data_IF_687136891338
#
_entry.id   IF_687136891338
#
_cell.length_a   1.000
_cell.length_b   1.000
_cell.length_c   1.000
_cell.angle_alpha   90.00
_cell.angle_beta   90.00
_cell.angle_gamma   90.00
#
_symmetry.space_group_name_H-M   'P 1'
#
loop_
_entity.id
_entity.type
_entity.pdbx_description
1 polymer ?
#
# COMPACT_ATOMS: atom_id res chain seq x y z
N UNK A 1 1.09 -25.54 -3.49
CA UNK A 1 1.23 -24.05 -3.10
C UNK A 1 1.14 -22.85 -4.49
N UNK A 2 0.03 -22.55 -4.57
CA UNK A 2 0.21 -21.72 -6.20
C UNK A 2 0.41 -20.89 -5.90
N UNK A 3 0.29 -20.41 -4.70
CA UNK A 3 0.74 -19.03 -4.70
C UNK A 3 1.90 -18.34 -4.39
N UNK A 4 2.62 -19.01 -4.32
CA UNK A 4 3.88 -18.89 -2.92
C UNK A 4 4.98 -18.10 -4.09
N UNK A 5 5.59 -17.56 -3.84
CA UNK A 5 6.64 -16.24 -4.50
C UNK A 5 5.83 -15.40 -5.74
N UNK A 6 4.75 -14.92 -5.65
CA UNK A 6 3.68 -14.17 -6.68
C UNK A 6 4.43 -12.74 -5.90
N UNK A 7 4.68 -12.04 -7.58
CA UNK A 7 5.43 -10.52 -7.42
C UNK A 7 3.84 -9.69 -7.20
N UNK A 8 3.98 -8.29 -7.52
CA UNK A 8 3.06 -7.51 -7.73
C UNK A 8 1.81 -7.64 -8.42
N UNK A 9 2.21 -8.25 -9.75
CA UNK A 9 1.09 -8.47 -11.09
C UNK A 9 0.04 -9.88 -10.35
N UNK A 10 0.55 -11.19 -10.08
CA UNK A 10 0.36 -12.33 -9.69
C UNK A 10 -0.28 -12.04 -8.50
N UNK A 11 -0.15 -11.27 -7.69
CA UNK A 11 -0.81 -11.08 -6.43
C UNK A 11 -1.68 -10.08 -6.99
N UNK A 12 -1.77 -9.05 -7.55
CA UNK A 12 -2.72 -8.47 -7.72
C UNK A 12 -4.21 -9.41 -8.31
N UNK A 13 -3.76 -10.13 -9.32
CA UNK A 13 -4.48 -10.99 -10.27
C UNK A 13 -5.61 -11.76 -9.42
N UNK A 14 -4.52 -12.76 -8.45
CA UNK A 14 -5.53 -13.30 -7.53
C UNK A 14 -6.30 -12.58 -6.67
N UNK A 15 -5.89 -11.70 -6.05
CA UNK A 15 -6.69 -10.44 -5.52
C UNK A 15 -8.27 -10.16 -6.32
N UNK A 16 -7.89 -9.53 -7.42
CA UNK A 16 -9.16 -9.36 -8.30
C UNK A 16 -9.75 -10.82 -8.40
N UNK A 17 -9.70 -11.85 -8.62
CA UNK A 17 -10.62 -13.35 -8.94
C UNK A 17 -11.15 -13.47 -7.60
N UNK A 18 -10.92 -12.78 -6.46
CA UNK A 18 -11.09 -13.02 -5.14
C UNK A 18 -12.26 -12.35 -4.66
N UNK A 19 -12.09 -11.38 -5.41
CA UNK A 19 -13.18 -9.74 -5.35
C UNK A 19 -14.32 -10.18 -6.32
N UNK A 20 -14.01 -10.61 -7.62
CA UNK A 20 -15.14 -11.27 -8.61
C UNK A 20 -15.76 -12.25 -8.09
N UNK A 21 -15.64 -13.37 -7.32
CA UNK A 21 -16.34 -14.19 -6.45
C UNK A 21 -16.53 -13.65 -5.35
N UNK A 22 -16.88 -12.58 -4.77
CA UNK A 22 -17.22 -11.70 -3.52
C UNK A 22 -18.38 -11.30 -3.89
N UNK A 23 -18.77 -10.67 -4.91
CA UNK A 23 -19.63 -9.67 -5.74
C UNK A 23 -21.02 -10.22 -4.81
N UNK A 24 -21.82 -9.11 -4.67
CA UNK A 24 -21.51 -7.41 -5.36
C UNK A 24 -20.28 -7.27 -4.08
N UNK A 25 -19.54 -6.29 -4.92
CA UNK A 25 -18.30 -5.28 -4.25
C UNK A 25 -18.68 -3.61 -4.82
N UNK A 26 -18.94 -3.03 -4.04
CA UNK A 26 -19.15 -1.71 -4.62
C UNK A 26 -17.96 -0.52 -3.84
N UNK A 27 -17.00 -0.91 -2.93
CA UNK A 27 -15.89 -0.38 -2.79
C UNK A 27 -15.00 -1.39 -2.32
N UNK A 28 -13.26 -1.31 -3.04
CA UNK A 28 -12.36 -2.02 -2.22
C UNK A 28 -11.44 -1.15 -2.06
N UNK A 29 -11.19 -1.48 -0.43
CA UNK A 29 -10.12 -0.52 0.19
C UNK A 29 -8.42 -1.13 0.50
N UNK A 30 -8.01 -1.01 -0.44
CA UNK A 30 -6.20 -1.25 0.28
C UNK A 30 -5.10 -0.37 1.04
N UNK A 31 -4.20 -0.43 1.66
CA UNK A 31 -3.38 0.12 1.84
C UNK A 31 -2.58 0.78 1.01
N UNK A 32 -1.52 2.08 0.84
CA UNK A 32 -0.70 2.43 0.04
C UNK A 32 0.22 1.61 -0.29
N UNK A 33 0.86 0.88 0.68
CA UNK A 33 2.01 -0.27 0.42
C UNK A 33 2.53 -0.74 1.56
N UNK A 34 2.30 -1.63 1.65
CA UNK A 34 3.00 -2.71 2.62
C UNK A 34 4.43 -2.63 2.60
N UNK A 35 4.65 -2.40 3.98
CA UNK A 35 5.87 -2.52 4.57
C UNK A 35 7.25 -3.33 4.38
N UNK A 36 7.08 -4.17 3.77
CA UNK A 36 7.97 -5.67 3.43
C UNK A 36 8.07 -5.24 2.35
N UNK A 37 7.28 -5.16 1.10
CA UNK A 37 7.84 -5.12 -0.21
C UNK A 37 8.36 -3.69 -0.67
N UNK A 38 7.40 -2.87 0.25
CA UNK A 38 7.47 -1.54 0.07
C UNK A 38 6.95 -0.49 -1.92
N UNK A 39 6.18 -1.61 -2.42
CA UNK A 39 6.08 -1.73 -4.01
C UNK A 39 5.38 -0.41 -4.21
N UNK A 40 4.02 -0.39 -3.32
CA UNK A 40 2.97 0.31 -3.64
C UNK A 40 1.83 0.13 -5.29
N UNK A 41 2.32 -1.08 -5.70
CA UNK A 41 1.88 -1.56 -7.01
C UNK A 41 0.56 -2.28 -6.75
N UNK A 42 0.48 -3.23 -5.89
CA UNK A 42 -0.92 -4.08 -5.72
C UNK A 42 -2.19 -3.48 -5.82
N UNK A 43 -2.29 -2.31 -4.80
CA UNK A 43 -3.56 -1.91 -5.34
C UNK A 43 -4.08 -1.22 -6.81
N UNK A 44 -3.04 -0.05 -7.29
CA UNK A 44 -3.21 0.20 -8.79
C UNK A 44 -3.57 -1.06 -9.99
N UNK A 45 -2.50 -2.20 -9.45
CA UNK A 45 -2.60 -3.13 -10.52
C UNK A 45 -4.03 -4.08 -10.44
N UNK A 46 -4.12 -4.45 -8.96
CA UNK A 46 -5.94 -4.81 -8.76
C UNK A 46 -7.24 -3.64 -9.55
N UNK A 47 -7.00 -2.39 -9.73
CA UNK A 47 -8.01 -2.20 -10.54
C UNK A 47 -7.97 -2.16 -11.48
N UNK A 48 -6.35 -2.30 -12.33
CA UNK A 48 -6.46 -2.23 -13.40
C UNK A 48 -7.06 -4.17 -13.81
N UNK A 49 -6.83 -5.13 -12.89
CA UNK A 49 -7.75 -6.01 -13.45
C UNK A 49 -9.01 -6.41 -13.00
N UNK A 50 -9.70 -5.67 -12.23
CA UNK A 50 -10.80 -5.20 -12.39
C UNK A 50 -11.69 -4.64 -13.32
N UNK A 51 -10.81 -3.64 -14.11
CA UNK A 51 -11.24 -2.35 -15.19
C UNK A 51 -12.16 -1.43 -14.22
N UNK A 52 -11.86 -0.94 -12.97
CA UNK A 52 -12.60 0.01 -12.42
C UNK A 52 -11.78 0.93 -12.04
N UNK A 53 -12.31 1.95 -11.76
CA UNK A 53 -11.86 3.41 -11.41
C UNK A 53 -11.25 3.56 -10.01
N UNK A 54 -10.07 3.87 -10.54
CA UNK A 54 -9.56 3.86 -9.38
C UNK A 54 -8.36 5.36 -8.65
N UNK A 55 -8.40 5.77 -7.18
CA UNK A 55 -7.65 6.04 -7.02
C UNK A 55 -6.23 5.96 -5.84
N UNK A 56 -5.22 6.83 -6.07
CA UNK A 56 -3.83 6.34 -4.79
C UNK A 56 -3.97 7.63 -3.32
N UNK A 57 -3.58 7.10 -2.39
CA UNK A 57 -3.27 8.12 -1.43
C UNK A 57 -4.48 8.71 -1.10
N UNK A 58 -5.41 8.47 -0.67
CA UNK A 58 -6.48 8.94 -0.25
C UNK A 58 -6.51 9.05 1.06
N UNK A 59 -6.64 10.28 1.82
CA UNK A 59 -6.85 10.22 2.96
C UNK A 59 -8.05 11.00 3.57
N UNK A 60 -9.10 10.69 3.06
CA UNK A 60 -10.40 11.36 3.62
C UNK A 60 -11.15 10.87 1.95
N UNK A 61 -12.38 9.77 2.79
CA UNK A 61 -13.28 8.98 1.48
C UNK A 61 -14.56 9.50 2.17
N UNK A 62 -15.60 10.34 1.23
CA UNK A 62 -16.92 10.51 1.29
C UNK A 62 -17.82 9.90 0.27
N UNK A 63 -18.45 9.36 0.40
CA UNK A 63 -19.36 8.61 -0.28
C UNK A 63 -20.88 9.72 -0.46
N UNK A 64 -21.15 10.10 -1.54
CA UNK A 64 -21.87 10.95 -2.12
C UNK A 64 -23.24 10.22 -2.88
N UNK A 65 -24.10 10.88 -2.57
CA UNK A 65 -25.36 10.14 -3.30
C UNK A 65 -25.79 8.60 -3.57
N UNK A 66 -24.98 7.99 -2.94
CA UNK A 66 -24.80 6.06 -2.64
C UNK A 66 -24.17 5.54 -3.95
N UNK A 67 -23.88 6.97 -5.07
CA UNK A 67 -22.94 5.64 -6.13
C UNK A 67 -21.50 6.71 -6.13
N UNK A 68 -21.27 7.71 -5.90
CA UNK A 68 -19.92 8.41 -6.31
C UNK A 68 -19.52 8.50 -5.08
N UNK A 69 -18.18 8.33 -5.44
CA UNK A 69 -17.07 8.36 -3.99
C UNK A 69 -16.47 10.01 -4.28
N UNK A 70 -16.16 10.18 -3.47
CA UNK A 70 -15.26 12.06 -3.27
C UNK A 70 -13.90 11.50 -2.22
N UNK A 71 -13.22 11.56 -3.09
CA UNK A 71 -11.59 11.17 -2.16
C UNK A 71 -10.52 12.54 -2.27
N UNK A 72 -10.36 12.89 -1.22
CA UNK A 72 -8.92 13.45 -0.76
C UNK A 72 -7.80 12.82 -1.01
N UNK A 73 -6.99 13.07 -2.47
CA UNK A 73 -5.53 12.23 -2.50
C UNK A 73 -4.77 13.25 -2.22
N UNK A 74 -3.52 12.66 -1.50
CA UNK A 74 -2.59 13.21 -1.07
C UNK A 74 -2.00 13.61 -2.32
N UNK A 75 -0.93 14.58 -2.26
CA UNK A 75 0.32 14.84 -3.23
C UNK A 75 1.11 15.37 -2.54
N UNK A 76 2.34 15.64 -3.18
CA UNK A 76 3.71 16.28 -2.87
C UNK A 76 3.53 17.56 -2.21
N UNK A 77 2.19 18.07 -2.41
CA UNK A 77 1.74 19.78 -2.57
C UNK A 77 0.94 19.74 -1.30
N UNK A 78 -0.03 18.95 -1.31
CA UNK A 78 -1.07 19.36 -0.74
C UNK A 78 -2.06 18.11 -0.92
N UNK A 79 -3.27 18.36 -1.48
CA UNK A 79 -4.33 17.68 -1.50
C UNK A 79 -4.78 17.86 -3.05
N UNK A 80 -5.69 16.73 -3.84
CA UNK A 80 -6.35 17.51 -4.56
C UNK A 80 -7.80 16.86 -4.66
N UNK A 81 -8.98 16.78 -4.68
CA UNK A 81 -10.23 16.17 -4.44
C UNK A 81 -10.93 15.81 -5.68
N UNK A 82 -10.83 14.69 -5.50
CA UNK A 82 -11.23 13.82 -6.68
C UNK A 82 -12.39 12.96 -6.37
N UNK A 83 -13.37 12.74 -7.92
CA UNK A 83 -14.48 12.18 -7.86
C UNK A 83 -14.74 11.18 -8.94
N UNK A 84 -15.35 9.68 -8.64
CA UNK A 84 -15.45 8.28 -9.06
C UNK A 84 -16.81 7.96 -8.88
N UNK A 85 -17.03 7.49 -9.97
CA UNK A 85 -17.82 6.39 -9.44
C UNK A 85 -17.78 5.43 -9.00
N UNK A 86 -18.85 4.72 -8.25
CA UNK A 86 -18.68 3.08 -7.59
C UNK A 86 -19.60 2.04 -8.82
N UNK A 87 -18.67 1.06 -8.74
CA UNK A 87 -17.58 0.16 -8.29
C UNK A 87 -16.41 1.00 -7.99
N UNK A 88 -15.37 1.55 -7.22
CA UNK A 88 -14.17 1.44 -7.39
C UNK A 88 -13.19 0.94 -6.36
N UNK A 89 -12.14 1.40 -6.64
CA UNK A 89 -10.62 0.67 -6.25
C UNK A 89 -9.99 1.97 -5.05
N UNK A 90 -9.80 2.16 -4.05
CA UNK A 90 -8.69 3.19 -3.42
C UNK A 90 -7.82 2.54 -2.88
N UNK A 91 -6.64 3.13 -2.86
CA UNK A 91 -5.57 3.03 -1.85
C UNK A 91 -5.40 4.31 -0.82
N UNK A 92 -5.84 4.19 0.49
CA UNK A 92 -5.40 5.07 1.41
C UNK A 92 -4.34 4.94 1.99
N UNK A 93 -3.86 6.24 2.47
CA UNK A 93 -2.90 6.45 3.49
C UNK A 93 -2.94 6.50 4.89
N UNK A 94 -1.95 6.23 5.98
CA UNK A 94 -2.52 6.69 7.43
C UNK A 94 -3.31 7.74 8.04
N UNK A 95 -2.97 9.13 7.67
CA UNK A 95 -4.24 10.08 7.42
C UNK A 95 -5.57 9.96 7.05
N UNK A 96 -6.08 8.70 6.48
CA UNK A 96 -7.25 8.87 6.48
C UNK A 96 -7.75 8.20 7.97
N UNK A 97 -7.38 7.99 9.39
CA UNK A 97 -7.83 7.75 10.62
C UNK A 97 -7.36 7.14 11.16
N UNK A 98 -7.63 6.78 12.73
CA UNK A 98 -6.63 6.00 13.89
C UNK A 98 -7.82 4.54 13.44
N UNK A 99 -7.18 2.95 13.38
CA UNK A 99 -7.71 2.35 13.42
C UNK A 99 -8.19 1.69 15.28
N UNK A 100 -9.60 1.97 15.21
CA UNK A 100 -10.23 1.54 16.33
C UNK A 100 -9.97 0.53 17.28
N UNK A 101 -9.43 0.35 18.82
CA UNK A 101 -9.34 -0.70 19.22
C UNK A 101 -10.40 -1.93 19.53
N UNK A 102 -10.39 -3.14 19.16
CA UNK A 102 -11.28 -3.89 19.45
C UNK A 102 -11.69 -4.11 21.03
N UNK A 103 -12.85 -3.99 20.96
CA UNK A 103 -13.92 -4.18 21.94
C UNK A 103 -13.43 -5.95 22.21
N UNK A 104 -13.98 -6.49 23.42
CA UNK A 104 -13.79 -8.08 24.12
C UNK A 104 -14.77 -9.02 23.40
N UNK A 105 -15.89 -8.33 23.21
CA UNK A 105 -16.75 -9.03 22.12
C UNK A 105 -16.54 -9.51 20.84
N UNK A 106 -16.00 -8.09 20.22
CA UNK A 106 -15.69 -7.96 18.80
C UNK A 106 -14.07 -9.51 18.73
N UNK A 107 -13.54 -9.67 19.67
CA UNK A 107 -12.16 -10.89 19.81
C UNK A 107 -13.25 -11.77 19.94
N UNK A 108 -13.56 -11.60 20.83
CA UNK A 108 -14.50 -13.30 20.90
C UNK A 108 -15.50 -13.81 19.59
N UNK A 109 -15.94 -12.74 19.18
CA UNK A 109 -16.79 -13.09 17.58
C UNK A 109 -15.86 -13.37 16.66
N UNK A 110 -14.38 -12.46 16.34
CA UNK A 110 -13.31 -13.05 15.56
C UNK A 110 -12.95 -14.42 15.82
N UNK A 111 -12.96 -15.14 16.99
CA UNK A 111 -12.19 -15.95 17.41
C UNK A 111 -12.82 -17.06 16.62
N UNK A 112 -14.35 -17.12 16.97
CA UNK A 112 -15.39 -18.08 16.29
C UNK A 112 -15.69 -18.24 15.06
N UNK A 113 -15.24 -16.93 14.27
CA UNK A 113 -15.11 -16.40 12.56
C UNK A 113 -14.81 -17.85 11.84
N UNK A 114 -15.65 -18.56 11.17
CA UNK A 114 -15.10 -19.50 10.06
C UNK A 114 -14.73 -18.75 8.98
N UNK A 115 -13.53 -18.73 8.60
CA UNK A 115 -12.46 -18.17 7.34
C UNK A 115 -12.29 -18.65 6.22
N UNK A 116 -13.68 -18.60 5.31
CA UNK A 116 -13.29 -19.17 3.91
C UNK A 116 -12.06 -19.16 3.39
N UNK A 117 -11.55 -20.70 2.86
CA UNK A 117 -10.51 -20.93 2.26
C UNK A 117 -10.52 -21.17 1.03
N UNK A 118 -9.83 -20.55 0.07
CA UNK A 118 -9.93 -20.87 -1.47
C UNK A 118 -8.50 -21.04 -1.59
N UNK A 119 -8.50 -21.81 -3.00
CA UNK A 119 -7.28 -22.11 -3.88
C UNK A 119 -7.58 -21.50 -4.84
N UNK A 120 -5.95 -21.73 -6.24
CA UNK A 120 -6.74 -21.42 -7.12
C UNK A 120 -7.37 -22.36 -7.59
N UNK A 121 -7.97 -23.28 -7.87
CA UNK A 121 -8.71 -23.44 -8.69
C UNK A 121 -10.39 -22.85 -8.08
N UNK A 122 -10.52 -22.26 -6.90
CA UNK A 122 -11.79 -21.79 -6.62
C UNK A 122 -11.77 -20.96 -7.23
N UNK A 123 -10.91 -20.11 -7.77
CA UNK A 123 -11.09 -18.51 -8.27
C UNK A 123 -10.79 -18.65 -9.71
N UNK A 124 -10.79 -20.25 -10.08
CA UNK A 124 -11.00 -20.34 -12.03
C UNK A 124 -9.32 -19.51 -12.10
N UNK A 125 -8.21 -19.63 -11.46
CA UNK A 125 -7.15 -19.05 -11.90
C UNK A 125 -6.02 -20.53 -12.63
N UNK A 126 -5.28 -20.22 -13.90
CA UNK A 126 -4.46 -21.38 -14.02
C UNK A 126 -3.25 -21.01 -13.40
N UNK A 127 -2.06 -22.42 -13.21
CA UNK A 127 -1.02 -22.23 -12.30
C UNK A 127 0.12 -22.17 -13.04
N UNK A 128 -0.17 -21.40 -14.40
CA UNK A 128 1.12 -20.44 -15.08
C UNK A 128 0.29 -19.03 -14.58
N UNK A 129 -0.70 -18.75 -14.44
CA UNK A 129 -0.78 -17.37 -13.80
C UNK A 129 -0.59 -16.54 -12.90
N UNK A 130 -0.32 -17.39 -11.79
CA UNK A 130 -0.13 -17.57 -10.08
C UNK A 130 1.01 -17.87 -9.90
N UNK A 131 1.51 -17.83 -8.26
CA UNK A 131 2.62 -17.18 -7.57
C UNK A 131 4.00 -17.25 -8.75
N UNK A 132 5.08 -17.53 -8.63
CA UNK A 132 6.44 -17.68 -8.96
C UNK A 132 6.47 -17.44 -10.53
N UNK A 133 5.56 -18.83 -11.04
CA UNK A 133 5.12 -18.72 -12.59
C UNK A 133 4.60 -17.64 -13.05
N UNK A 134 4.00 -17.18 -12.57
CA UNK A 134 3.00 -16.11 -13.32
C UNK A 134 3.33 -14.28 -12.89
N UNK A 135 4.66 -14.73 -12.38
CA UNK A 135 5.34 -13.15 -11.63
C UNK A 135 6.22 -12.68 -12.84
N UNK A 136 6.05 -11.71 -13.44
CA UNK A 136 6.64 -10.96 -14.26
C UNK A 136 7.98 -10.68 -13.95
N UNK A 137 8.17 -10.11 -12.25
CA UNK A 137 9.32 -10.07 -11.82
C UNK A 137 9.97 -11.16 -11.20
N UNK A 138 11.20 -11.32 -10.36
CA UNK A 138 11.39 -12.42 -9.78
C UNK A 138 13.13 -11.91 -8.81
N UNK A 139 13.02 -12.23 -7.29
CA UNK A 139 13.80 -11.35 -6.56
C UNK A 139 15.55 -12.95 -6.72
N UNK A 140 16.23 -12.09 -7.12
CA UNK A 140 17.08 -12.93 -7.27
C UNK A 140 18.03 -12.93 -6.10
N UNK A 141 18.64 -11.76 -5.27
CA UNK A 141 19.26 -11.75 -4.46
C UNK A 141 18.71 -10.32 -3.46
N UNK A 142 18.31 -10.84 -1.90
CA UNK A 142 18.82 -9.96 -1.37
C UNK A 142 19.89 -10.15 -0.54
N UNK A 143 19.94 -8.34 0.06
CA UNK A 143 21.84 -8.38 1.05
C UNK A 143 21.41 -7.16 1.75
N UNK A 144 22.18 -7.38 2.81
CA UNK A 144 22.11 -6.07 3.84
C UNK A 144 23.01 -4.92 3.18
N UNK A 145 22.05 -3.50 3.27
CA UNK A 145 23.06 -2.59 3.34
C UNK A 145 24.61 -2.35 3.82
N UNK A 146 25.68 -2.34 3.81
CA UNK A 146 26.46 -1.58 4.36
C UNK A 146 26.29 -1.34 5.80
N UNK A 147 26.65 -1.45 6.79
CA UNK A 147 26.63 -0.18 7.98
C UNK A 147 27.33 1.25 7.49
N UNK A 148 26.58 2.20 7.85
CA UNK A 148 26.97 3.81 7.98
C UNK A 148 28.52 4.15 8.72
N UNK A 149 29.81 4.25 8.12
CA UNK A 149 30.62 4.24 9.25
C UNK A 149 30.99 5.85 8.54
N UNK A 150 30.50 6.63 8.04
CA UNK A 150 31.17 7.59 8.14
C UNK A 150 30.04 8.98 8.99
N UNK A 151 30.62 8.96 10.20
CA UNK A 151 29.83 10.00 10.64
C UNK A 151 31.00 10.65 11.98
N UNK A 152 30.66 12.00 11.91
CA UNK A 152 31.44 13.40 12.30
C UNK A 152 30.78 13.63 14.08
N UNK A 153 31.02 13.74 14.88
CA UNK A 153 30.25 14.40 16.03
C UNK A 153 30.75 15.50 16.17
N UNK A 154 29.72 16.82 15.54
CA UNK A 154 29.48 18.04 16.07
C UNK A 154 30.02 18.27 17.47
N UNK A 155 31.10 19.13 17.86
CA UNK A 155 31.58 19.61 19.24
C UNK A 155 31.85 20.92 19.05
N UNK A 156 31.64 21.83 20.35
CA UNK A 156 32.16 22.75 20.56
C UNK A 156 30.38 23.44 21.18
N UNK A 157 31.02 24.87 21.34
CA UNK A 157 29.76 25.33 22.05
C UNK A 157 28.54 25.71 20.93
N UNK A 158 27.04 25.77 21.86
CA UNK A 158 25.71 25.78 21.39
C UNK A 158 26.52 26.25 19.57
N UNK A 159 26.40 27.75 19.42
CA UNK A 159 26.39 28.90 18.32
C UNK A 159 27.75 28.14 17.31
N UNK A 160 28.92 27.62 17.45
CA UNK A 160 29.54 26.63 17.12
C UNK A 160 29.00 25.76 16.49
N UNK A 161 28.26 24.46 17.19
CA UNK A 161 27.78 23.59 16.59
C UNK A 161 26.73 23.92 15.54
N UNK A 162 25.90 24.73 15.56
CA UNK A 162 25.11 25.28 14.51
C UNK A 162 25.51 25.67 13.72
N UNK A 163 26.85 26.63 13.31
CA UNK A 163 27.53 27.20 12.38
C UNK A 163 28.02 26.02 11.50
N UNK A 164 28.76 25.15 12.12
CA UNK A 164 29.41 23.87 12.10
C UNK A 164 28.30 23.00 10.84
N UNK A 165 27.30 22.57 11.37
CA UNK A 165 26.10 22.31 10.82
C UNK A 165 25.49 22.64 9.50
N UNK A 166 25.53 23.73 9.38
CA UNK A 166 24.73 24.81 8.37
C UNK A 166 25.88 24.78 7.06
N UNK A 167 26.91 24.53 7.73
CA UNK A 167 28.01 24.65 6.54
C UNK A 167 27.95 22.82 6.14
N UNK A 168 28.24 22.17 6.94
CA UNK A 168 28.23 20.29 6.47
C UNK A 168 26.62 19.71 5.28
N UNK A 169 25.94 20.55 5.79
CA UNK A 169 24.43 20.84 5.20
C UNK A 169 24.56 21.15 3.56
N UNK A 170 25.25 22.65 3.87
CA UNK A 170 25.45 23.37 2.36
C UNK A 170 26.39 22.09 1.62
N UNK A 171 27.62 21.65 1.98
CA UNK A 171 28.36 20.91 1.64
C UNK A 171 27.78 20.15 0.92
N UNK A 172 27.03 19.15 1.65
CA UNK A 172 26.30 18.02 1.48
C UNK A 172 25.12 18.40 0.30
N UNK A 173 24.81 19.49 0.09
CA UNK A 173 23.92 20.07 -0.61
C UNK A 173 22.81 19.57 -0.60
N UNK A 174 22.14 19.42 0.59
CA UNK A 174 20.81 19.37 1.06
C UNK A 174 19.89 19.90 0.40
N UNK A 175 18.94 20.21 -0.09
CA UNK A 175 17.86 21.06 -0.63
C UNK A 175 16.90 21.36 0.04
N UNK A 176 17.08 22.89 0.23
CA UNK A 176 15.89 23.59 1.07
C UNK A 176 16.76 24.70 1.70
N UNK A 177 18.64 24.29 1.89
CA UNK A 177 19.57 25.05 3.01
C UNK A 177 20.34 25.93 1.70
#
# INVERSE_FOLDING_TARGET
RAFAGADTWATSLTLARAIVKLEPVDLVICGKQAIDGDTAQVGPGLAAHLDQPYTTYGRKLELMNGDQLRVERLTDFGYEVVQMALPAVVTVVREIGDPRMPGLKHKMRAKKLEIPTWGAADLGLNPEEVGLQGSFTQVVKVFSPPPRSDREMITGEVEEQAEKLIQLLKEAKVSGL
#
